data_IF_746172204894
#
_entry.id   IF_746172204894
#
_cell.length_a   1.000
_cell.length_b   1.000
_cell.length_c   1.000
_cell.angle_alpha   90.00
_cell.angle_beta   90.00
_cell.angle_gamma   90.00
#
_symmetry.space_group_name_H-M   'P 1'
#
loop_
_entity.id
_entity.type
_entity.pdbx_description
1 polymer ?
#
# COMPACT_ATOMS: atom_id res chain seq x y z
N UNK A 1 15.99 52.89 31.50
CA UNK A 1 16.59 52.22 30.94
C UNK A 1 15.67 52.06 29.83
N UNK A 2 15.42 52.76 29.03
CA UNK A 2 14.76 51.93 27.60
C UNK A 2 15.73 51.72 26.71
N UNK A 3 15.67 50.07 26.48
CA UNK A 3 15.95 49.53 24.98
C UNK A 3 15.52 49.63 23.76
N UNK A 4 16.10 50.38 23.01
CA UNK A 4 16.03 50.87 21.76
C UNK A 4 16.47 49.36 20.98
N UNK A 5 15.11 48.89 20.08
CA UNK A 5 15.18 47.88 18.94
C UNK A 5 15.62 48.52 17.56
N UNK A 6 16.72 48.32 16.90
CA UNK A 6 17.22 48.33 15.88
C UNK A 6 16.34 47.90 14.55
N UNK A 7 15.66 48.77 13.48
CA UNK A 7 14.28 49.02 12.50
C UNK A 7 15.30 48.10 11.38
N UNK A 8 16.37 47.81 11.15
CA UNK A 8 16.99 47.42 10.08
C UNK A 8 17.10 46.10 9.68
N UNK A 9 17.11 45.30 10.67
CA UNK A 9 17.37 43.80 10.85
C UNK A 9 16.61 43.05 9.95
N UNK A 10 16.90 42.53 8.99
CA UNK A 10 16.00 41.66 7.91
C UNK A 10 15.86 40.43 8.04
N UNK A 11 14.37 39.66 7.93
CA UNK A 11 14.33 38.20 8.44
C UNK A 11 15.65 37.60 7.75
N UNK A 12 16.43 36.66 8.39
CA UNK A 12 16.93 35.55 7.51
C UNK A 12 15.99 34.34 7.47
N UNK A 13 15.84 34.37 6.36
CA UNK A 13 15.09 32.50 5.91
C UNK A 13 16.12 31.30 6.66
N UNK A 14 15.18 30.95 7.54
CA UNK A 14 16.12 29.30 7.36
C UNK A 14 15.99 28.27 6.11
N UNK A 15 17.18 27.94 5.82
CA UNK A 15 17.49 27.55 5.05
C UNK A 15 16.95 25.80 5.45
N UNK A 16 16.33 25.49 4.32
CA UNK A 16 16.03 23.90 4.47
C UNK A 16 16.70 22.84 4.06
N UNK A 17 17.84 22.87 4.26
CA UNK A 17 18.81 21.89 3.75
C UNK A 17 19.13 21.12 4.29
N UNK A 18 18.48 19.66 4.46
CA UNK A 18 18.98 18.21 5.26
C UNK A 18 17.86 17.68 5.59
N UNK A 19 17.04 17.54 5.51
CA UNK A 19 16.85 15.95 5.93
C UNK A 19 17.26 15.14 5.02
N UNK A 20 18.17 14.32 5.34
CA UNK A 20 19.29 12.91 5.00
C UNK A 20 17.65 12.32 4.93
N UNK A 21 17.63 11.27 3.61
CA UNK A 21 16.78 10.52 3.83
C UNK A 21 16.78 8.85 4.55
N UNK A 22 16.23 9.23 5.71
CA UNK A 22 15.71 7.89 6.36
C UNK A 22 15.77 6.59 5.55
N UNK A 23 16.96 5.64 5.68
CA UNK A 23 16.27 4.74 5.26
C UNK A 23 15.22 3.87 6.28
N UNK A 24 14.23 3.80 5.89
CA UNK A 24 13.15 2.51 6.46
C UNK A 24 13.52 1.41 6.58
N UNK A 25 13.82 1.05 7.91
CA UNK A 25 14.68 -0.11 8.22
C UNK A 25 13.70 -1.25 8.08
N UNK A 26 13.96 -2.50 7.18
CA UNK A 26 13.25 -3.40 6.97
C UNK A 26 12.65 -4.23 8.62
N UNK A 27 11.40 -4.41 8.69
CA UNK A 27 10.80 -5.12 9.44
C UNK A 27 11.68 -6.53 10.41
N UNK A 28 12.64 -7.03 9.55
CA UNK A 28 13.60 -7.67 10.33
C UNK A 28 14.49 -7.12 10.70
N UNK A 29 15.05 -5.73 10.69
CA UNK A 29 15.75 -5.15 11.76
C UNK A 29 15.54 -4.52 12.80
N UNK A 30 14.60 -4.92 13.25
CA UNK A 30 13.84 -4.23 14.43
C UNK A 30 14.71 -5.33 15.72
N UNK A 31 14.95 -5.25 16.76
CA UNK A 31 14.96 -5.52 17.74
C UNK A 31 14.16 -6.43 18.48
N UNK A 32 13.92 -8.20 18.38
CA UNK A 32 13.35 -8.94 18.97
C UNK A 32 12.70 -8.22 20.09
N UNK A 33 12.35 -7.04 20.80
CA UNK A 33 12.00 -6.55 21.76
C UNK A 33 10.60 -5.78 21.15
N UNK A 34 10.64 -5.52 20.24
CA UNK A 34 9.89 -4.60 19.65
C UNK A 34 8.61 -5.45 18.59
N UNK A 35 8.64 -7.05 18.45
CA UNK A 35 8.00 -7.64 17.77
C UNK A 35 6.62 -7.68 18.36
N UNK A 36 6.31 -7.29 19.39
CA UNK A 36 4.68 -7.06 20.20
C UNK A 36 4.45 -5.97 20.24
N UNK A 37 4.89 -5.18 19.75
CA UNK A 37 4.57 -3.38 19.68
C UNK A 37 3.12 -3.28 18.52
N UNK A 38 2.26 -2.42 18.91
CA UNK A 38 1.49 -2.00 17.97
C UNK A 38 2.01 -1.86 16.48
N UNK A 39 1.57 -2.38 15.16
CA UNK A 39 2.26 -1.90 13.90
C UNK A 39 2.30 -0.50 13.48
N UNK A 40 3.38 0.18 13.01
CA UNK A 40 3.47 0.90 12.19
C UNK A 40 2.70 1.34 11.07
N UNK A 41 2.58 2.32 10.48
CA UNK A 41 2.03 2.44 8.88
C UNK A 41 1.91 1.79 7.75
N UNK A 42 3.57 1.60 7.97
CA UNK A 42 4.39 0.45 6.92
C UNK A 42 4.06 -1.07 7.39
N UNK A 43 4.45 -1.35 8.50
CA UNK A 43 4.11 -2.49 8.68
C UNK A 43 2.46 -2.92 8.28
N UNK A 44 1.66 -2.23 9.00
CA UNK A 44 0.11 -2.76 8.81
C UNK A 44 -0.28 -2.41 6.92
N UNK A 45 0.64 -1.06 6.69
CA UNK A 45 0.65 -1.32 5.01
C UNK A 45 0.90 -2.90 4.01
N UNK A 46 1.81 -3.06 4.51
CA UNK A 46 2.83 -4.34 4.31
C UNK A 46 1.85 -5.32 4.16
N UNK A 47 1.30 -5.46 5.19
CA UNK A 47 0.05 -6.68 5.81
C UNK A 47 -1.33 -6.88 4.99
N UNK A 48 -1.58 -5.40 4.98
CA UNK A 48 -3.14 -4.97 4.28
C UNK A 48 -2.75 -5.14 3.06
N UNK A 49 -1.39 -4.58 2.17
CA UNK A 49 -1.46 -5.23 0.64
C UNK A 49 -1.23 -6.80 0.86
N UNK A 50 -0.58 -7.65 1.18
CA UNK A 50 -0.77 -8.64 1.71
C UNK A 50 -1.95 -9.65 1.05
N UNK A 51 -3.19 -9.31 2.31
CA UNK A 51 -4.18 -9.21 2.61
C UNK A 51 -5.21 -9.04 0.78
N UNK A 52 -5.34 -7.59 0.96
CA UNK A 52 -6.24 -7.74 -0.19
C UNK A 52 -5.22 -7.80 -1.87
N UNK A 53 -4.14 -7.98 -2.26
CA UNK A 53 -3.98 -9.01 -3.19
C UNK A 53 -4.32 -10.57 -3.42
N UNK A 54 -4.07 -10.88 -2.14
CA UNK A 54 -4.44 -12.21 -2.15
C UNK A 54 -5.96 -12.30 -1.98
N UNK A 55 -6.58 -12.11 -1.66
CA UNK A 55 -8.26 -11.76 -1.80
C UNK A 55 -8.35 -11.75 -3.43
N UNK A 56 -7.90 -10.56 -4.10
CA UNK A 56 -8.42 -10.15 -5.33
C UNK A 56 -7.41 -11.26 -6.23
N UNK A 57 -6.54 -12.03 -6.09
CA UNK A 57 -6.05 -13.53 -7.06
C UNK A 57 -6.94 -14.20 -7.18
N UNK A 58 -7.54 -14.38 -5.75
CA UNK A 58 -8.68 -15.36 -5.76
C UNK A 58 -9.77 -15.50 -5.83
N UNK A 59 -10.38 -14.17 -5.95
CA UNK A 59 -11.88 -13.55 -6.47
C UNK A 59 -11.82 -14.66 -8.16
N UNK A 60 -13.36 -14.95 -8.22
CA UNK A 60 -13.81 -15.69 -8.98
C UNK A 60 -13.54 -15.01 -10.25
N UNK A 61 -13.22 -15.73 -11.32
CA UNK A 61 -12.54 -15.23 -12.99
C UNK A 61 -14.34 -14.87 -13.30
N UNK A 62 -15.16 -15.29 -13.02
CA UNK A 62 -17.03 -15.63 -13.68
C UNK A 62 -17.83 -15.30 -11.95
N UNK A 63 -17.85 -14.22 -11.21
CA UNK A 63 -17.83 -13.94 -9.79
C UNK A 63 -19.98 -14.27 -10.25
N UNK A 64 -20.38 -14.35 -9.23
CA UNK A 64 -22.04 -14.44 -8.98
C UNK A 64 -22.41 -13.16 -8.88
N UNK A 65 -23.61 -12.44 -8.68
CA UNK A 65 -24.26 -11.49 -7.88
C UNK A 65 -23.84 -10.99 -6.84
N UNK A 66 -23.60 -12.04 -5.82
CA UNK A 66 -23.88 -12.14 -4.54
C UNK A 66 -22.19 -11.41 -4.09
N UNK A 67 -20.97 -12.47 -5.07
CA UNK A 67 -19.47 -12.40 -4.62
C UNK A 67 -19.34 -10.91 -5.46
N UNK A 68 -19.94 -10.40 -6.31
CA UNK A 68 -20.03 -8.60 -6.62
C UNK A 68 -20.04 -7.79 -5.69
N UNK A 69 -21.75 -8.04 -4.84
CA UNK A 69 -21.63 -7.37 -3.74
C UNK A 69 -21.23 -7.54 -2.56
N UNK A 70 -20.79 -8.49 -2.52
CA UNK A 70 -19.79 -8.58 -1.22
C UNK A 70 -18.08 -8.06 -1.42
N UNK A 71 -17.73 -8.09 -2.80
CA UNK A 71 -16.75 -7.44 -2.87
C UNK A 71 -16.49 -5.36 -2.98
N UNK A 72 -17.54 -5.16 -3.94
CA UNK A 72 -18.22 -4.17 -3.55
C UNK A 72 -18.50 -3.21 -2.21
N UNK A 73 -19.02 -3.57 -0.99
CA UNK A 73 -18.98 -3.68 -0.18
C UNK A 73 -18.01 -3.63 1.07
N UNK A 74 -17.43 -4.67 0.90
CA UNK A 74 -15.94 -4.76 1.47
C UNK A 74 -14.89 -3.71 1.31
N UNK A 75 -14.42 -3.31 -0.02
CA UNK A 75 -14.10 -2.30 -0.57
C UNK A 75 -14.20 -0.59 0.07
N UNK A 76 -15.90 -0.87 -0.02
CA UNK A 76 -16.42 0.30 0.61
C UNK A 76 -16.13 0.49 2.14
N UNK A 77 -16.57 -0.27 2.66
CA UNK A 77 -16.11 -0.86 4.06
C UNK A 77 -14.65 -0.41 4.35
N UNK A 78 -13.39 -1.06 3.61
CA UNK A 78 -12.06 -1.18 4.12
C UNK A 78 -11.68 0.52 3.95
N UNK A 79 -12.15 1.55 2.58
CA UNK A 79 -11.37 2.42 2.70
C UNK A 79 -12.19 3.76 3.36
N UNK A 80 -13.18 3.16 4.65
CA UNK A 80 -13.41 4.31 5.71
C UNK A 80 -13.12 3.84 6.98
N UNK A 81 -12.91 2.77 6.69
CA UNK A 81 -12.20 1.80 8.35
C UNK A 81 -10.44 1.53 8.39
N UNK A 82 -10.15 2.06 7.20
CA UNK A 82 -8.34 1.69 7.26
C UNK A 82 -7.98 3.02 8.30
N UNK A 83 -7.40 2.50 9.36
CA UNK A 83 -6.40 3.64 10.52
C UNK A 83 -5.80 4.67 9.96
N UNK A 84 -5.08 4.33 9.04
CA UNK A 84 -4.43 5.43 8.56
C UNK A 84 -5.69 6.55 7.51
N UNK A 85 -5.58 7.39 8.59
CA UNK A 85 -6.35 8.85 7.90
C UNK A 85 -5.89 8.93 6.06
N UNK A 86 -4.66 9.46 6.40
CA UNK A 86 -4.34 10.20 4.85
C UNK A 86 -4.85 9.41 3.95
N UNK A 87 -3.96 8.11 4.26
CA UNK A 87 -4.41 6.65 3.41
C UNK A 87 -5.72 6.29 3.10
N UNK A 88 -6.75 6.58 3.93
CA UNK A 88 -8.31 6.10 3.79
C UNK A 88 -8.73 7.11 3.26
N UNK A 89 -8.33 8.13 2.95
CA UNK A 89 -8.94 9.65 2.20
C UNK A 89 -8.84 9.41 1.30
N UNK A 90 -7.10 9.48 0.48
CA UNK A 90 -7.01 9.08 -0.66
C UNK A 90 -7.47 7.77 -1.65
N UNK A 91 -7.26 6.53 -0.81
CA UNK A 91 -8.01 5.63 -1.50
C UNK A 91 -9.43 5.41 -1.81
N UNK A 92 -10.28 6.23 -1.54
CA UNK A 92 -11.49 7.29 -1.20
C UNK A 92 -11.90 7.83 -2.35
N UNK A 93 -10.78 8.70 -2.19
CA UNK A 93 -10.67 9.69 -3.68
C UNK A 93 -10.43 8.96 -5.01
N UNK A 94 -9.44 7.73 -4.72
CA UNK A 94 -9.13 7.23 -6.21
C UNK A 94 -9.92 6.41 -6.36
N UNK A 95 -10.68 5.87 -5.46
CA UNK A 95 -12.19 4.59 -5.91
C UNK A 95 -13.29 5.47 -6.51
N UNK A 96 -13.38 6.83 -6.18
CA UNK A 96 -14.04 7.72 -6.51
C UNK A 96 -14.08 8.01 -8.04
N UNK A 97 -13.13 8.46 -8.64
CA UNK A 97 -12.48 8.35 -10.24
C UNK A 97 -12.32 7.52 -11.01
N UNK A 98 -11.95 5.74 -10.10
CA UNK A 98 -11.27 5.07 -10.53
C UNK A 98 -12.17 3.85 -9.75
N UNK A 99 -13.18 3.17 -9.99
CA UNK A 99 -13.87 2.38 -8.87
C UNK A 99 -13.14 0.78 -9.19
N UNK A 100 -13.41 -0.13 -8.13
CA UNK A 100 -13.05 -1.42 -8.34
C UNK A 100 -13.87 -1.58 -9.62
N UNK A 101 -13.00 -2.80 -10.51
CA UNK A 101 -14.31 -3.56 -11.06
C UNK A 101 -14.52 -5.35 -10.14
N UNK A 102 -15.52 -5.26 -10.82
CA UNK A 102 -16.01 -6.33 -9.98
C UNK A 102 -16.33 -7.57 -11.60
N UNK A 103 -16.13 -7.56 -12.61
CA UNK A 103 -16.49 -8.62 -13.31
C UNK A 103 -15.60 -9.43 -13.54
N UNK A 104 -14.43 -9.81 -13.08
CA UNK A 104 -13.54 -11.16 -12.36
C UNK A 104 -12.14 -11.10 -11.68
N UNK A 105 -11.49 -11.58 -11.21
CA UNK A 105 -10.48 -11.74 -10.35
C UNK A 105 -9.26 -10.81 -11.32
N UNK A 106 -9.04 -11.23 -12.51
CA UNK A 106 -7.84 -10.79 -13.41
C UNK A 106 -8.68 -9.06 -13.66
N UNK A 107 -9.33 -8.83 -13.69
CA UNK A 107 -9.71 -7.51 -13.77
C UNK A 107 -9.22 -6.35 -12.25
N UNK A 108 -9.98 -7.22 -11.58
CA UNK A 108 -9.70 -6.86 -10.16
C UNK A 108 -8.53 -6.75 -9.47
N UNK A 109 -7.48 -7.68 -9.81
CA UNK A 109 -6.20 -8.06 -9.58
C UNK A 109 -5.31 -6.98 -10.23
N UNK A 110 -5.61 -6.92 -11.36
CA UNK A 110 -4.69 -5.57 -11.83
C UNK A 110 -5.54 -4.59 -11.57
N UNK A 111 -6.28 -3.75 -11.25
CA UNK A 111 -7.02 -2.71 -10.65
C UNK A 111 -6.64 -2.62 -9.55
N UNK A 112 -6.17 -3.62 -8.81
CA UNK A 112 -5.95 -2.88 -7.37
C UNK A 112 -4.15 -2.90 -7.57
N UNK A 113 -3.52 -3.61 -8.26
CA UNK A 113 -1.88 -3.51 -9.01
C UNK A 113 -1.35 -2.16 -9.24
N UNK A 114 -2.49 -1.60 -10.26
CA UNK A 114 -2.75 0.02 -10.25
C UNK A 114 -2.42 0.91 -9.29
N UNK A 115 -3.94 0.66 -8.41
CA UNK A 115 -4.24 1.50 -7.26
C UNK A 115 -2.95 1.44 -6.42
N UNK A 116 -1.95 0.29 -6.08
CA UNK A 116 -0.94 -0.51 -5.13
C UNK A 116 0.33 0.60 -6.28
N UNK A 117 0.29 0.70 -7.20
CA UNK A 117 1.36 1.26 -8.02
C UNK A 117 1.24 3.20 -7.88
N UNK A 118 -0.09 3.44 -7.90
CA UNK A 118 0.12 4.75 -7.92
C UNK A 118 0.75 5.47 -6.28
N UNK A 119 0.56 4.52 -5.10
CA UNK A 119 1.05 4.46 -3.89
C UNK A 119 2.51 4.46 -3.93
N UNK A 120 3.20 3.57 -4.56
CA UNK A 120 4.43 3.32 -4.86
C UNK A 120 4.79 4.69 -5.58
N UNK A 121 4.36 5.35 -6.77
CA UNK A 121 4.71 6.39 -7.05
C UNK A 121 4.32 7.91 -6.31
N UNK A 122 3.88 7.63 -5.40
CA UNK A 122 3.56 8.49 -4.30
C UNK A 122 4.99 8.93 -3.49
N UNK A 123 4.96 7.38 -3.01
CA UNK A 123 5.99 7.48 -2.02
C UNK A 123 7.90 7.33 -2.77
N UNK A 124 8.07 7.49 -3.85
CA UNK A 124 9.08 7.52 -4.73
C UNK A 124 9.57 5.84 -4.56
N UNK A 125 8.81 5.10 -4.35
CA UNK A 125 8.93 3.10 -4.47
C UNK A 125 8.87 3.36 -6.26
N UNK A 126 9.71 1.84 -6.36
CA UNK A 126 9.72 1.35 -7.54
C UNK A 126 8.33 0.80 -7.65
N UNK A 127 7.50 0.95 -9.31
CA UNK A 127 6.42 0.81 -9.71
C UNK A 127 6.88 -0.76 -10.16
N UNK A 128 5.70 -1.64 -9.54
CA UNK A 128 5.46 -3.14 -9.53
C UNK A 128 4.87 -3.56 -11.17
N UNK A 129 5.69 -4.25 -12.17
CA UNK A 129 4.97 -5.40 -13.23
C UNK A 129 3.49 -5.75 -12.75
N UNK A 130 2.10 -5.35 -13.26
CA UNK A 130 1.06 -5.72 -13.30
C UNK A 130 1.12 -6.70 -13.78
N UNK A 131 1.76 -7.28 -14.85
CA UNK A 131 2.26 -8.49 -15.58
C UNK A 131 1.82 -9.86 -14.53
N UNK A 132 2.92 -9.19 -13.48
CA UNK A 132 3.14 -10.28 -12.56
C UNK A 132 2.57 -10.88 -11.25
N UNK A 133 1.27 -10.09 -11.36
CA UNK A 133 0.23 -10.37 -10.03
C UNK A 133 0.11 -11.59 -9.81
N UNK A 134 -0.01 -12.44 -10.87
CA UNK A 134 -0.48 -13.81 -10.11
C UNK A 134 0.63 -14.31 -9.89
N UNK A 135 1.63 -14.73 -10.78
CA UNK A 135 2.84 -15.11 -9.95
C UNK A 135 3.58 -14.89 -8.40
N UNK A 136 3.15 -12.92 -8.09
CA UNK A 136 3.42 -12.66 -7.33
C UNK A 136 2.28 -12.90 -6.01
N UNK A 137 1.39 -12.95 -6.34
CA UNK A 137 -0.10 -13.51 -5.39
C UNK A 137 -0.59 -14.86 -5.20
N UNK A 138 -0.47 -15.18 -6.16
CA UNK A 138 -1.46 -17.12 -6.27
C UNK A 138 -0.15 -17.64 -6.39
N UNK A 139 0.14 -17.77 -7.45
CA UNK A 139 1.38 -19.03 -8.38
C UNK A 139 2.52 -19.10 -8.72
N UNK A 140 2.90 -18.14 -7.93
CA UNK A 140 4.27 -18.56 -7.63
C UNK A 140 5.25 -18.17 -8.88
N UNK A 141 6.81 -17.84 -9.12
CA UNK A 141 7.09 -17.48 -10.24
C UNK A 141 7.67 -18.88 -10.85
N UNK A 142 7.86 -18.87 -12.32
CA UNK A 142 8.13 -20.32 -13.39
C UNK A 142 9.42 -20.47 -12.87
N UNK A 143 10.56 -19.74 -12.12
CA UNK A 143 11.39 -20.57 -12.10
C UNK A 143 11.26 -21.18 -11.02
N UNK A 144 9.93 -21.93 -10.01
CA UNK A 144 10.14 -22.89 -9.13
C UNK A 144 10.46 -22.90 -7.45
N UNK A 145 11.01 -21.36 -7.52
CA UNK A 145 11.63 -20.85 -5.95
C UNK A 145 10.55 -21.06 -5.22
N UNK A 146 9.56 -21.01 -5.32
CA UNK A 146 7.99 -21.28 -4.77
C UNK A 146 7.33 -22.38 -4.46
N UNK A 147 8.21 -23.35 -5.11
CA UNK A 147 7.46 -24.37 -5.20
C UNK A 147 7.86 -25.45 -3.75
N UNK A 148 7.38 -25.29 -2.84
CA UNK A 148 7.92 -25.34 -1.35
C UNK A 148 6.98 -26.97 -1.09
N UNK A 149 7.39 -27.78 -1.19
CA UNK A 149 6.28 -28.77 -0.13
C UNK A 149 5.41 -29.46 -1.15
N UNK A 150 5.51 -29.76 -2.74
CA UNK A 150 4.85 -30.34 -3.84
C UNK A 150 5.75 -31.61 -4.19
N UNK A 151 5.42 -32.71 -4.63
CA UNK A 151 6.22 -33.42 -4.73
C UNK A 151 6.65 -33.58 -5.91
N UNK A 152 7.52 -33.38 -6.59
CA UNK A 152 8.08 -33.77 -7.84
C UNK A 152 7.73 -35.23 -8.08
N UNK A 153 7.20 -35.17 -9.00
CA UNK A 153 6.22 -36.42 -9.42
C UNK A 153 7.80 -37.31 -10.49
#
# INVERSE_FOLDING_TARGET
MVNETDPNQKPQKPSFALFASATAKKASDLPPEYSDCPPDSQELGRATWTFLHTMAAYYPETPTKQEKTHLQNFMTSFSWLYPCGVCADHLRQDMKKHPPPLESGEKFSKWLCDTHNKVNKQLGKPIFDCSKVFERWRDGPSDGRCDWGLPTD
#
